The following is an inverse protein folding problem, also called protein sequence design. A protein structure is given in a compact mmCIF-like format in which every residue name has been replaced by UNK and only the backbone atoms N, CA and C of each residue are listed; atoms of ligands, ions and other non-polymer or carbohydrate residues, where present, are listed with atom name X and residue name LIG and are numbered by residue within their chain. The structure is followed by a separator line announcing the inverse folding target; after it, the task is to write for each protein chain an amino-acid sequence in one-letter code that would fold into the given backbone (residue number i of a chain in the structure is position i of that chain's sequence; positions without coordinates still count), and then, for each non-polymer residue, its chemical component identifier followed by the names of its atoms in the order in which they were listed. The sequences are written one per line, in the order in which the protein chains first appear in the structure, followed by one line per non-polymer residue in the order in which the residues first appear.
data_IF_796861612637
#
_entry.id   IF_796861612637
#
_cell.length_a   1.000
_cell.length_b   1.000
_cell.length_c   1.000
_cell.angle_alpha   90.00
_cell.angle_beta   90.00
_cell.angle_gamma   90.00
#
_symmetry.space_group_name_H-M   'P 1'
#
loop_
_entity.id
_entity.type
_entity.pdbx_description
1 polymer ?
#
# COMPACT_ATOMS: atom_id res chain seq x y z
N UNK A 1 -169.70 69.08 83.89
CA UNK A 1 -169.89 67.99 83.06
C UNK A 1 -168.36 67.47 82.38
N UNK A 2 -168.57 66.06 82.42
CA UNK A 2 -167.53 64.71 82.69
C UNK A 2 -166.91 64.07 81.64
N UNK A 3 -165.30 63.43 81.47
CA UNK A 3 -166.21 62.02 81.05
C UNK A 3 -164.94 61.26 81.96
N UNK A 4 -165.30 60.07 83.12
CA UNK A 4 -164.53 58.82 83.13
C UNK A 4 -164.52 57.86 81.85
N UNK A 5 -163.83 57.10 82.25
CA UNK A 5 -162.24 56.63 82.34
C UNK A 5 -161.37 55.77 81.05
N UNK A 6 -160.32 55.36 80.86
CA UNK A 6 -160.22 53.87 80.35
C UNK A 6 -158.70 53.99 80.80
N UNK A 7 -159.15 53.35 81.89
CA UNK A 7 -158.23 52.91 83.04
C UNK A 7 -157.26 51.30 82.24
N UNK A 8 -158.40 50.71 81.06
CA UNK A 8 -158.15 49.72 79.88
C UNK A 8 -156.52 49.95 79.26
N UNK A 9 -156.48 51.23 78.89
CA UNK A 9 -155.96 51.90 78.13
C UNK A 9 -153.91 51.79 78.99
N UNK A 10 -154.45 52.35 79.94
CA UNK A 10 -152.97 52.25 81.14
C UNK A 10 -152.35 50.74 81.25
N UNK A 11 -153.31 50.22 81.54
CA UNK A 11 -152.97 48.80 81.74
C UNK A 11 -153.06 48.10 80.16
N UNK A 12 -153.54 48.07 79.18
CA UNK A 12 -153.02 47.69 78.26
C UNK A 12 -151.64 47.99 78.07
N UNK A 13 -151.09 49.53 78.21
CA UNK A 13 -149.72 50.18 77.49
C UNK A 13 -148.77 49.61 78.77
N UNK A 14 -149.24 49.22 79.80
CA UNK A 14 -148.58 48.31 80.88
C UNK A 14 -147.85 47.15 80.38
N UNK A 15 -148.87 46.42 79.91
CA UNK A 15 -148.35 44.82 79.52
C UNK A 15 -148.18 45.14 78.32
N UNK A 16 -148.86 45.88 77.27
CA UNK A 16 -147.40 45.90 76.07
C UNK A 16 -146.11 46.53 76.55
N UNK A 17 -146.13 47.39 77.08
CA UNK A 17 -144.58 47.91 77.54
C UNK A 17 -143.53 46.57 77.99
N UNK A 18 -144.38 46.00 79.20
CA UNK A 18 -143.79 44.60 79.69
C UNK A 18 -143.54 43.59 78.49
N UNK A 19 -144.38 43.57 77.66
CA UNK A 19 -144.17 42.40 76.86
C UNK A 19 -142.83 42.81 75.70
N UNK A 20 -143.12 44.40 75.50
CA UNK A 20 -141.80 45.44 74.89
C UNK A 20 -140.77 44.77 75.45
N UNK A 21 -140.30 44.87 76.57
CA UNK A 21 -139.35 44.51 77.27
C UNK A 21 -138.92 43.32 77.40
N UNK A 22 -140.08 42.90 77.37
CA UNK A 22 -139.05 40.77 77.55
C UNK A 22 -139.11 40.72 76.01
N UNK A 23 -139.50 41.13 75.11
CA UNK A 23 -139.10 40.44 73.90
C UNK A 23 -137.30 41.04 73.65
N UNK A 24 -137.29 42.63 74.20
CA UNK A 24 -135.74 43.11 74.58
C UNK A 24 -135.47 42.20 75.04
N UNK A 25 -135.55 41.78 76.44
CA UNK A 25 -134.41 40.97 76.80
C UNK A 25 -134.53 39.66 76.32
N UNK A 26 -135.46 38.62 75.32
CA UNK A 26 -135.25 37.67 74.85
C UNK A 26 -134.81 37.72 73.44
N UNK A 27 -134.68 39.36 72.66
CA UNK A 27 -133.58 39.55 71.41
C UNK A 27 -132.34 39.35 71.98
N UNK A 28 -132.02 40.40 72.67
CA UNK A 28 -131.00 40.29 73.64
C UNK A 28 -130.31 39.30 73.65
N UNK A 29 -130.74 38.40 74.79
CA UNK A 29 -130.21 37.44 74.81
C UNK A 29 -129.98 36.04 73.89
N UNK A 30 -130.85 36.81 72.93
CA UNK A 30 -130.79 35.45 71.26
C UNK A 30 -129.52 36.01 70.83
N UNK A 31 -129.16 37.39 70.74
CA UNK A 31 -127.61 37.91 70.64
C UNK A 31 -126.59 37.44 70.65
N UNK A 32 -126.69 37.36 72.11
CA UNK A 32 -125.53 37.33 72.62
C UNK A 32 -125.17 35.37 72.76
N UNK A 33 -126.20 34.55 72.74
CA UNK A 33 -126.33 33.41 72.18
C UNK A 33 -126.04 33.11 71.24
N UNK A 34 -126.11 33.68 70.02
CA UNK A 34 -125.60 33.63 68.70
C UNK A 34 -124.33 34.40 68.34
N UNK A 35 -123.84 35.69 68.93
CA UNK A 35 -122.67 35.91 69.35
C UNK A 35 -121.35 34.30 70.43
N UNK A 36 -122.41 33.80 71.25
CA UNK A 36 -120.72 32.64 71.58
C UNK A 36 -121.07 31.66 70.87
N UNK A 37 -122.21 31.58 70.18
CA UNK A 37 -122.23 30.76 69.02
C UNK A 37 -121.24 30.80 68.03
N UNK A 38 -121.17 31.88 67.59
CA UNK A 38 -120.31 31.62 66.36
C UNK A 38 -118.40 32.36 67.04
N UNK A 39 -118.61 32.68 68.00
CA UNK A 39 -117.02 32.57 69.07
C UNK A 39 -116.89 31.26 68.98
N UNK A 40 -117.57 30.19 69.58
CA UNK A 40 -117.21 28.83 69.56
C UNK A 40 -117.10 28.39 68.45
N UNK A 41 -117.85 28.47 67.37
CA UNK A 41 -117.40 27.95 66.53
C UNK A 41 -116.01 28.52 65.38
N UNK A 42 -115.66 29.47 65.75
CA UNK A 42 -114.45 30.20 65.42
C UNK A 42 -113.41 29.68 66.16
N UNK A 43 -113.80 29.40 67.57
CA UNK A 43 -112.46 29.22 68.42
C UNK A 43 -112.15 27.34 68.02
N UNK A 44 -113.22 26.82 67.59
CA UNK A 44 -113.07 25.30 67.14
C UNK A 44 -112.12 25.45 65.35
N UNK A 45 -112.73 26.28 65.01
CA UNK A 45 -112.26 26.40 63.48
C UNK A 45 -110.28 26.96 63.40
N UNK A 46 -110.43 27.80 64.38
CA UNK A 46 -108.62 28.02 65.01
C UNK A 46 -108.02 26.91 65.22
N UNK A 47 -108.88 26.57 66.52
CA UNK A 47 -108.29 24.89 66.92
C UNK A 47 -108.20 23.82 66.00
N UNK A 48 -108.70 23.91 65.10
CA UNK A 48 -108.28 22.81 63.99
C UNK A 48 -107.34 23.67 62.96
N UNK A 49 -107.60 25.03 62.29
CA UNK A 49 -106.28 25.52 61.50
C UNK A 49 -105.09 25.07 62.52
N UNK A 50 -104.65 25.34 64.06
CA UNK A 50 -103.84 25.68 64.61
C UNK A 50 -102.83 24.08 64.46
N UNK A 51 -104.04 22.97 64.36
CA UNK A 51 -103.53 21.35 64.53
C UNK A 51 -103.33 21.22 62.82
N UNK A 52 -104.01 21.80 61.91
CA UNK A 52 -103.60 21.43 60.39
C UNK A 52 -101.98 22.47 60.34
N UNK A 53 -101.31 23.04 61.08
CA UNK A 53 -100.32 24.14 60.71
C UNK A 53 -99.14 23.15 61.60
N UNK A 54 -99.49 22.08 62.75
CA UNK A 54 -98.65 21.36 63.56
C UNK A 54 -98.15 20.19 62.76
N UNK A 55 -99.41 19.89 61.88
CA UNK A 55 -99.36 18.64 61.28
C UNK A 55 -98.67 18.58 60.04
N UNK A 56 -98.98 19.63 59.42
CA UNK A 56 -97.67 20.84 58.39
C UNK A 56 -96.04 20.79 58.74
N UNK A 57 -96.22 21.23 59.72
CA UNK A 57 -94.46 21.25 60.18
C UNK A 57 -94.03 20.36 60.56
N UNK A 58 -94.97 19.85 61.30
CA UNK A 58 -94.10 18.03 61.42
C UNK A 58 -93.88 17.01 60.21
N UNK A 59 -94.83 17.14 59.41
CA UNK A 59 -94.32 16.58 58.20
C UNK A 59 -93.41 17.34 56.88
N UNK A 60 -93.00 18.76 57.24
CA UNK A 60 -92.02 19.29 56.60
C UNK A 60 -90.63 19.02 57.68
N UNK A 61 -90.71 18.74 58.49
CA UNK A 61 -89.46 18.36 59.36
C UNK A 61 -89.21 16.91 59.32
N UNK A 62 -89.81 15.98 59.39
CA UNK A 62 -89.86 14.76 58.44
C UNK A 62 -89.03 14.34 57.21
N UNK A 63 -89.47 15.40 56.09
CA UNK A 63 -89.20 15.62 55.12
C UNK A 63 -87.58 16.15 54.72
N UNK A 64 -87.48 16.98 55.59
CA UNK A 64 -86.35 17.92 56.02
C UNK A 64 -85.15 16.70 56.67
N UNK A 65 -85.48 15.88 57.53
CA UNK A 65 -84.84 14.78 57.80
C UNK A 65 -84.83 13.77 56.88
N UNK A 66 -85.34 13.25 56.02
CA UNK A 66 -84.89 12.83 55.19
C UNK A 66 -84.04 12.90 54.37
N UNK A 67 -84.47 14.20 53.25
CA UNK A 67 -83.69 14.95 52.92
C UNK A 67 -82.11 15.03 53.03
N UNK A 68 -82.14 15.35 54.50
CA UNK A 68 -80.53 15.44 54.93
C UNK A 68 -79.83 14.44 55.01
N UNK A 69 -80.92 13.07 55.12
CA UNK A 69 -79.93 11.76 55.46
C UNK A 69 -79.78 11.29 53.84
N UNK A 70 -81.06 11.47 52.89
CA UNK A 70 -80.47 11.21 51.56
C UNK A 70 -78.75 12.16 51.16
N UNK A 71 -78.71 13.23 51.66
CA UNK A 71 -77.72 14.45 51.20
C UNK A 71 -76.55 13.74 52.15
N UNK A 72 -76.57 12.83 53.06
CA UNK A 72 -75.46 12.59 53.39
C UNK A 72 -74.88 11.53 53.12
N UNK A 73 -75.82 10.13 52.90
CA UNK A 73 -75.44 9.30 51.79
C UNK A 73 -74.75 9.80 50.68
N UNK A 74 -75.22 10.59 49.90
CA UNK A 74 -74.92 11.00 48.76
C UNK A 74 -73.38 11.65 49.01
N UNK A 75 -73.36 12.41 50.50
CA UNK A 75 -71.67 12.77 50.39
C UNK A 75 -70.72 11.61 50.54
N UNK A 76 -71.41 10.60 51.42
CA UNK A 76 -70.21 9.64 51.33
C UNK A 76 -70.19 8.88 49.97
N UNK A 77 -71.18 8.50 49.40
CA UNK A 77 -71.31 8.19 48.19
C UNK A 77 -69.49 8.84 47.15
N UNK A 78 -70.21 10.09 47.06
CA UNK A 78 -69.22 11.10 46.25
C UNK A 78 -67.84 10.69 47.17
N UNK A 79 -67.70 10.76 48.37
CA UNK A 79 -66.21 10.73 48.90
C UNK A 79 -65.68 9.14 48.39
N UNK A 80 -66.02 8.24 48.33
CA UNK A 80 -65.70 6.63 48.22
C UNK A 80 -65.65 6.69 46.05
N UNK A 81 -66.25 7.69 45.46
CA UNK A 81 -65.70 7.42 43.98
C UNK A 81 -64.74 8.74 43.90
N UNK A 82 -64.38 9.34 44.76
CA UNK A 82 -63.17 10.01 44.61
C UNK A 82 -62.16 9.30 45.11
N UNK A 83 -62.12 8.67 46.38
CA UNK A 83 -61.09 7.82 46.80
C UNK A 83 -60.76 6.50 45.64
N UNK A 84 -61.71 6.47 45.18
CA UNK A 84 -61.67 5.32 44.28
C UNK A 84 -60.96 5.98 42.98
N UNK A 85 -61.29 7.06 42.37
CA UNK A 85 -60.58 7.75 41.60
C UNK A 85 -59.38 7.97 41.23
N UNK A 86 -58.84 7.93 42.57
CA UNK A 86 -57.91 9.03 42.76
C UNK A 86 -56.66 7.73 43.01
N UNK A 87 -57.04 6.28 43.69
CA UNK A 87 -56.62 5.11 43.10
C UNK A 87 -56.34 4.43 41.78
N UNK A 88 -57.42 4.40 40.83
CA UNK A 88 -57.32 4.29 39.69
C UNK A 88 -56.39 4.92 38.92
N UNK A 89 -56.36 6.46 38.99
CA UNK A 89 -54.87 7.62 38.54
C UNK A 89 -53.44 6.83 39.48
N UNK A 90 -53.65 6.39 40.70
CA UNK A 90 -52.35 5.86 40.80
C UNK A 90 -51.73 4.94 40.43
N UNK A 91 -52.98 4.04 39.97
CA UNK A 91 -52.65 2.64 39.26
C UNK A 91 -52.33 2.97 37.95
N UNK A 92 -53.33 3.70 37.22
CA UNK A 92 -52.28 4.29 36.03
C UNK A 92 -51.32 4.69 35.63
N UNK A 93 -51.01 5.42 36.70
CA UNK A 93 -49.44 6.42 36.68
C UNK A 93 -48.17 5.08 37.51
N UNK A 94 -48.72 4.01 38.43
CA UNK A 94 -47.95 3.01 38.28
C UNK A 94 -47.96 2.31 37.07
N UNK A 95 -48.45 1.82 36.29
CA UNK A 95 -48.69 1.01 35.20
C UNK A 95 -47.90 1.39 34.01
N UNK A 96 -47.75 3.20 33.81
CA UNK A 96 -47.17 3.61 32.94
C UNK A 96 -45.97 3.62 33.14
N UNK A 97 -45.29 4.26 34.66
CA UNK A 97 -44.10 3.97 35.29
C UNK A 97 -43.52 2.62 34.84
N UNK A 98 -44.39 1.31 35.10
CA UNK A 98 -43.48 0.35 34.32
C UNK A 98 -43.60 -0.09 33.08
N UNK A 99 -44.40 0.54 32.26
CA UNK A 99 -44.38 0.31 30.46
C UNK A 99 -42.87 0.87 30.14
N UNK A 100 -42.88 2.47 30.48
CA UNK A 100 -41.69 3.05 30.48
C UNK A 100 -40.46 2.60 30.95
N UNK A 101 -40.59 2.03 31.84
CA UNK A 101 -39.06 0.81 32.42
C UNK A 101 -39.00 0.08 31.58
N UNK A 102 -40.24 -0.70 30.99
CA UNK A 102 -40.18 -2.24 30.15
C UNK A 102 -39.38 -1.53 28.36
N UNK A 103 -40.27 -0.33 28.85
CA UNK A 103 -39.61 -0.06 27.07
C UNK A 103 -38.39 0.37 27.33
N UNK A 104 -37.92 1.35 27.76
CA UNK A 104 -36.11 1.66 27.98
C UNK A 104 -35.47 0.17 28.11
N UNK A 105 -35.70 -0.76 29.03
CA UNK A 105 -35.38 -1.80 28.56
C UNK A 105 -35.19 -2.76 27.45
N UNK A 106 -36.02 -2.84 26.75
CA UNK A 106 -36.31 -3.06 25.06
C UNK A 106 -35.46 -2.89 24.36
N UNK A 107 -35.65 -1.31 24.35
CA UNK A 107 -34.57 -0.45 23.49
C UNK A 107 -33.04 -0.84 23.92
N UNK A 108 -32.57 -1.06 24.86
CA UNK A 108 -31.29 -1.79 24.91
C UNK A 108 -30.98 -2.66 24.83
N UNK A 109 -32.03 -3.98 24.98
CA UNK A 109 -31.64 -5.10 24.08
C UNK A 109 -31.46 -5.17 22.68
N UNK A 110 -32.57 -4.09 22.42
CA UNK A 110 -32.70 -3.98 20.89
C UNK A 110 -31.20 -3.53 20.29
N UNK A 111 -30.59 -2.81 21.37
CA UNK A 111 -29.74 -1.95 20.71
C UNK A 111 -28.05 -3.07 20.86
N UNK A 112 -28.35 -3.45 22.00
CA UNK A 112 -27.34 -4.82 22.03
C UNK A 112 -27.47 -6.04 20.96
N UNK A 113 -28.58 -6.36 20.68
CA UNK A 113 -28.59 -7.42 19.28
C UNK A 113 -28.48 -6.71 18.07
N UNK A 114 -28.75 -5.64 18.30
CA UNK A 114 -28.18 -4.67 16.54
C UNK A 114 -26.48 -4.58 16.99
N UNK A 115 -25.60 -4.52 17.90
CA UNK A 115 -24.25 -4.75 17.65
C UNK A 115 -23.98 -5.68 17.96
N UNK A 116 -24.37 -6.94 18.36
CA UNK A 116 -23.74 -8.35 18.27
C UNK A 116 -24.36 -8.63 16.74
N UNK A 117 -24.88 -8.42 16.21
CA UNK A 117 -25.39 -8.49 14.58
C UNK A 117 -24.25 -7.76 13.59
N UNK A 118 -23.74 -6.60 13.97
CA UNK A 118 -22.79 -5.76 13.77
C UNK A 118 -21.65 -6.68 13.73
N UNK A 119 -21.36 -7.09 15.03
CA UNK A 119 -19.96 -7.46 15.86
C UNK A 119 -19.82 -9.40 14.82
N UNK A 120 -21.05 -10.08 14.79
CA UNK A 120 -21.25 -11.16 13.61
C UNK A 120 -21.07 -10.79 12.11
N UNK A 121 -21.68 -9.92 11.09
CA UNK A 121 -21.26 -9.54 10.40
C UNK A 121 -19.94 -9.28 10.20
N UNK A 122 -18.90 -8.54 10.77
CA UNK A 122 -17.36 -8.34 10.80
C UNK A 122 -16.87 -9.95 10.95
N UNK A 123 -16.84 -10.54 11.96
CA UNK A 123 -16.26 -11.76 11.95
C UNK A 123 -17.02 -12.92 10.56
N UNK A 124 -17.81 -12.78 9.94
CA UNK A 124 -18.31 -13.07 9.23
C UNK A 124 -17.41 -12.89 8.10
N UNK A 125 -17.14 -11.67 7.15
CA UNK A 125 -16.62 -10.85 6.75
C UNK A 125 -14.83 -11.54 6.95
N UNK A 126 -14.35 -11.62 8.33
CA UNK A 126 -13.03 -11.64 8.16
C UNK A 126 -12.85 -13.03 8.30
N UNK A 127 -14.11 -14.32 8.54
CA UNK A 127 -14.00 -15.49 7.93
C UNK A 127 -13.57 -15.80 6.36
N UNK A 128 -14.28 -14.52 5.39
CA UNK A 128 -14.85 -14.78 3.86
C UNK A 128 -13.31 -14.39 3.58
N UNK A 129 -12.75 -13.62 3.85
CA UNK A 129 -11.20 -13.21 3.78
C UNK A 129 -10.16 -13.25 3.84
N UNK A 130 -10.25 -14.44 5.20
CA UNK A 130 -9.38 -15.64 5.51
C UNK A 130 -9.33 -16.86 4.51
N UNK A 131 -10.40 -17.04 4.41
CA UNK A 131 -10.83 -18.38 3.24
C UNK A 131 -10.26 -17.96 2.21
N UNK A 132 -10.51 -16.67 1.33
CA UNK A 132 -9.96 -16.45 0.43
C UNK A 132 -8.53 -16.45 0.41
N UNK A 133 -7.51 -16.22 1.26
CA UNK A 133 -6.32 -16.19 1.52
C UNK A 133 -5.75 -17.41 1.55
N UNK A 134 -6.45 -18.72 2.04
CA UNK A 134 -6.32 -19.57 2.16
C UNK A 134 -6.19 -20.51 0.95
N UNK A 135 -6.95 -19.95 0.22
CA UNK A 135 -7.42 -20.22 -1.24
C UNK A 135 -5.86 -19.85 -2.17
N UNK A 136 -5.46 -18.36 -2.01
CA UNK A 136 -4.48 -18.05 -2.85
C UNK A 136 -3.52 -18.89 -2.19
N UNK A 137 -2.89 -19.29 -0.70
CA UNK A 137 -2.16 -19.83 -0.28
C UNK A 137 -1.40 -20.88 -0.79
N UNK A 138 -3.07 -21.94 -0.98
CA UNK A 138 -3.08 -23.04 -1.62
C UNK A 138 -2.52 -22.82 -3.61
N UNK A 139 -2.90 -22.17 -4.02
CA UNK A 139 -2.95 -21.67 -5.70
C UNK A 139 -1.12 -21.12 -5.66
N UNK A 140 -0.52 -20.41 -4.65
CA UNK A 140 0.63 -19.90 -4.52
C UNK A 140 1.97 -21.15 -4.74
N UNK A 141 1.03 -22.33 -3.46
CA UNK A 141 2.04 -23.38 -3.12
C UNK A 141 2.44 -24.18 -4.44
N UNK A 142 0.92 -24.70 -4.78
CA UNK A 142 1.11 -25.08 -6.10
C UNK A 142 1.95 -24.58 -7.27
N UNK A 143 1.87 -23.38 -7.95
CA UNK A 143 2.79 -22.55 -8.44
C UNK A 143 4.25 -22.70 -7.86
N UNK A 144 4.63 -23.02 -7.03
CA UNK A 144 6.14 -22.96 -6.23
C UNK A 144 6.26 -24.10 -6.71
N UNK A 145 5.50 -25.37 -5.90
CA UNK A 145 5.70 -26.67 -6.47
C UNK A 145 6.13 -27.33 -7.62
N UNK A 146 5.42 -26.29 -8.82
CA UNK A 146 5.37 -26.16 -10.22
C UNK A 146 6.53 -26.01 -11.00
N UNK A 147 7.56 -24.56 -10.12
CA UNK A 147 8.58 -24.25 -10.28
C UNK A 147 9.67 -24.83 -9.72
N UNK A 148 9.95 -25.74 -8.80
CA UNK A 148 10.41 -26.37 -7.96
C UNK A 148 10.65 -27.32 -9.30
N UNK A 149 9.73 -28.27 -9.76
CA UNK A 149 9.78 -29.80 -10.35
C UNK A 149 10.46 -29.27 -11.66
N UNK A 150 9.98 -28.17 -12.24
CA UNK A 150 10.85 -27.46 -13.34
C UNK A 150 12.07 -26.98 -13.46
N UNK A 151 12.70 -26.74 -12.50
CA UNK A 151 14.10 -26.62 -11.89
C UNK A 151 14.98 -28.00 -11.48
N UNK A 152 14.10 -28.75 -10.93
CA UNK A 152 14.72 -30.08 -11.03
C UNK A 152 15.61 -30.78 -12.55
N UNK A 153 14.57 -30.44 -13.04
CA UNK A 153 14.11 -30.70 -14.48
C UNK A 153 15.55 -30.25 -15.20
N UNK A 154 15.55 -28.94 -15.16
CA UNK A 154 16.64 -28.00 -15.52
C UNK A 154 18.34 -28.61 -14.88
N UNK A 155 18.08 -28.67 -13.75
CA UNK A 155 19.61 -29.00 -13.08
C UNK A 155 19.76 -30.60 -13.81
N UNK A 156 18.62 -31.48 -13.84
CA UNK A 156 19.34 -32.74 -14.50
C UNK A 156 19.52 -32.82 -15.76
N UNK A 157 18.90 -31.63 -16.72
CA UNK A 157 19.68 -31.52 -18.24
C UNK A 157 20.53 -30.96 -18.44
N UNK A 158 21.20 -29.69 -17.39
CA UNK A 158 22.26 -29.38 -17.19
C UNK A 158 23.64 -30.28 -16.88
N UNK A 159 23.41 -31.14 -15.68
CA UNK A 159 23.90 -32.19 -15.54
C UNK A 159 24.20 -33.27 -16.53
N UNK A 160 23.51 -33.89 -17.41
CA UNK A 160 23.72 -34.50 -18.53
C UNK A 160 24.42 -34.01 -19.82
N UNK A 161 23.95 -32.66 -20.15
CA UNK A 161 24.82 -31.55 -20.84
C UNK A 161 26.71 -31.60 -20.21
N UNK A 162 27.12 -31.01 -19.10
CA UNK A 162 27.97 -31.02 -18.58
C UNK A 162 28.86 -32.65 -18.42
N UNK A 163 28.08 -33.70 -18.23
CA UNK A 163 28.65 -35.05 -18.78
C UNK A 163 29.08 -35.29 -19.87
N UNK A 164 28.10 -34.41 -20.92
CA UNK A 164 28.68 -34.77 -22.50
C UNK A 164 29.98 -34.22 -22.43
N UNK A 165 30.01 -32.75 -22.18
CA UNK A 165 31.23 -32.05 -22.77
C UNK A 165 32.81 -32.60 -21.55
N UNK A 166 32.19 -33.48 -20.35
CA UNK A 166 33.36 -33.58 -19.80
C UNK A 166 34.17 -35.30 -20.75
N UNK A 167 32.72 -36.02 -21.28
CA UNK A 167 33.62 -37.44 -22.37
C UNK A 167 34.37 -36.45 -23.09
N UNK A 168 33.97 -35.18 -24.30
CA UNK A 168 34.37 -34.82 -25.44
C UNK A 168 35.68 -34.19 -25.01
N UNK A 169 35.54 -33.55 -23.70
CA UNK A 169 37.31 -33.15 -23.15
C UNK A 169 38.38 -33.76 -23.29
N UNK A 170 38.07 -35.15 -22.28
CA UNK A 170 38.42 -36.44 -22.17
C UNK A 170 38.93 -37.11 -23.39
N UNK A 171 38.14 -37.20 -24.79
CA UNK A 171 38.44 -37.80 -25.93
C UNK A 171 39.46 -36.23 -26.50
N UNK A 172 38.97 -35.31 -26.27
CA UNK A 172 40.20 -34.32 -27.18
C UNK A 172 41.79 -34.59 -26.56
N UNK A 173 41.46 -34.64 -24.75
CA UNK A 173 42.98 -35.04 -24.18
C UNK A 173 43.62 -35.79 -24.54
N UNK A 174 42.82 -37.62 -25.04
CA UNK A 174 43.13 -38.60 -25.57
C UNK A 174 43.77 -38.38 -26.94
N UNK A 175 43.27 -38.23 -27.94
CA UNK A 175 43.36 -37.40 -28.98
C UNK A 175 44.59 -36.42 -28.88
N UNK A 176 45.00 -35.65 -28.11
CA UNK A 176 46.10 -34.22 -28.44
C UNK A 176 47.32 -35.69 -28.15
N UNK A 177 47.18 -36.17 -26.54
CA UNK A 177 48.34 -37.28 -26.32
C UNK A 177 48.32 -37.96 -27.02
N UNK A 178 48.21 -38.53 -27.93
CA UNK A 178 48.54 -39.69 -29.29
C UNK A 178 49.16 -38.54 -30.38
N UNK A 179 48.37 -37.59 -30.69
CA UNK A 179 49.61 -36.60 -31.40
C UNK A 179 50.50 -36.04 -30.83
N UNK A 180 50.97 -35.70 -29.80
CA UNK A 180 52.22 -35.53 -29.07
C UNK A 180 53.19 -36.91 -29.29
N UNK A 181 52.68 -38.02 -29.09
CA UNK A 181 53.23 -38.86 -29.21
C UNK A 181 53.80 -38.70 -30.42
N UNK A 182 52.92 -38.96 -31.28
CA UNK A 182 53.13 -38.87 -32.73
C UNK A 182 54.09 -37.97 -33.40
N UNK A 183 54.24 -36.63 -32.67
CA UNK A 183 54.98 -35.99 -33.06
C UNK A 183 56.38 -36.15 -32.31
N UNK A 184 56.36 -36.60 -31.52
CA UNK A 184 57.79 -37.02 -30.23
C UNK A 184 58.53 -38.03 -31.26
N UNK A 185 58.12 -39.15 -31.73
CA UNK A 185 58.31 -40.01 -32.34
C UNK A 185 58.67 -39.90 -33.93
N UNK A 186 57.96 -39.29 -34.52
CA UNK A 186 58.46 -38.35 -36.22
C UNK A 186 59.99 -37.38 -35.29
N UNK A 187 59.90 -36.76 -34.39
CA UNK A 187 61.34 -35.62 -33.93
C UNK A 187 62.29 -37.26 -34.17
N UNK A 188 62.07 -37.93 -33.44
CA UNK A 188 63.23 -38.76 -32.80
C UNK A 188 63.62 -39.43 -34.34
N UNK A 189 62.55 -40.06 -35.02
CA UNK A 189 62.94 -40.44 -36.14
C UNK A 189 63.51 -39.47 -37.34
N UNK A 190 63.16 -38.25 -37.04
CA UNK A 190 64.28 -37.12 -38.21
C UNK A 190 65.52 -37.16 -37.33
N UNK A 191 65.78 -36.94 -36.28
CA UNK A 191 66.86 -37.19 -35.13
C UNK A 191 67.63 -38.11 -35.89
N UNK A 192 67.29 -39.43 -35.78
CA UNK A 192 68.14 -40.44 -36.12
C UNK A 192 68.28 -40.20 -37.42
N UNK A 193 67.49 -39.67 -38.08
CA UNK A 193 67.97 -40.14 -40.13
C UNK A 193 68.84 -39.16 -40.10
N UNK A 194 68.85 -37.88 -39.23
CA UNK A 194 69.87 -36.59 -39.59
C UNK A 194 71.49 -37.48 -39.05
N UNK A 195 71.60 -37.78 -37.76
CA UNK A 195 72.82 -38.33 -37.34
C UNK A 195 73.32 -39.63 -38.26
N UNK A 196 72.52 -40.34 -39.12
CA UNK A 196 72.64 -42.03 -40.05
C UNK A 196 73.29 -40.39 -41.16
N UNK A 197 72.69 -39.99 -41.45
CA UNK A 197 73.37 -39.12 -42.99
C UNK A 197 74.49 -38.01 -42.54
N UNK A 198 74.89 -37.70 -41.29
CA UNK A 198 76.26 -36.91 -40.87
C UNK A 198 77.12 -38.24 -40.66
N UNK A 199 76.93 -39.23 -39.84
CA UNK A 199 77.76 -40.41 -40.34
C UNK A 199 78.28 -41.29 -41.67
N UNK A 200 76.84 -41.19 -42.76
CA UNK A 200 77.58 -41.02 -43.98
C UNK A 200 78.31 -40.58 -44.55
N UNK A 201 78.21 -39.20 -44.35
CA UNK A 201 78.80 -37.81 -45.15
C UNK A 201 80.36 -37.72 -44.23
N UNK A 202 80.51 -38.73 -43.09
CA UNK A 202 81.31 -38.32 -42.17
C UNK A 202 82.11 -39.64 -42.69
N UNK A 203 81.83 -40.95 -43.18
CA UNK A 203 82.53 -41.73 -43.51
C UNK A 203 82.82 -41.89 -45.55
N UNK A 204 82.37 -40.80 -46.60
CA UNK A 204 82.39 -40.59 -46.94
C UNK A 204 83.12 -39.43 -47.13
N UNK A 205 83.43 -38.50 -46.61
CA UNK A 205 84.66 -37.41 -46.33
C UNK A 205 85.90 -38.09 -46.08
N UNK A 206 86.18 -39.35 -45.24
CA UNK A 206 86.97 -39.93 -44.63
C UNK A 206 87.60 -40.83 -45.63
N UNK A 207 86.68 -41.43 -46.71
CA UNK A 207 87.24 -42.03 -47.90
C UNK A 207 87.86 -41.15 -48.76
N UNK A 208 87.50 -39.90 -49.09
CA UNK A 208 87.49 -38.51 -49.57
C UNK A 208 88.94 -38.29 -49.43
N UNK A 209 89.21 -38.38 -47.81
CA UNK A 209 90.42 -37.27 -47.10
C UNK A 209 91.32 -38.46 -47.35
N UNK A 210 91.14 -40.14 -47.61
CA UNK A 210 92.20 -41.28 -47.62
C UNK A 210 92.54 -40.98 -49.20
N UNK A 211 91.43 -40.94 -50.55
CA UNK A 211 91.47 -40.21 -51.76
C UNK A 211 92.68 -39.70 -52.19
N UNK A 212 91.99 -38.25 -51.69
CA UNK A 212 93.26 -37.39 -51.22
C UNK A 212 94.44 -37.21 -50.83
N UNK A 213 94.57 -37.85 -49.42
CA UNK A 213 96.00 -38.39 -48.64
C UNK A 213 96.45 -39.26 -49.98
N UNK A 214 95.64 -40.30 -50.38
CA UNK A 214 96.43 -41.14 -51.72
C UNK A 214 97.17 -40.23 -52.81
N UNK A 215 96.12 -39.27 -53.56
CA UNK A 215 96.59 -37.97 -53.91
C UNK A 215 97.74 -37.07 -53.88
N UNK A 216 97.46 -36.98 -52.53
CA UNK A 216 98.27 -35.90 -51.74
C UNK A 216 99.78 -36.46 -51.99
N UNK A 217 100.04 -37.82 -51.48
CA UNK A 217 100.96 -38.54 -51.35
C UNK A 217 101.32 -38.70 -53.35
N UNK A 218 100.79 -38.84 -54.01
CA UNK A 218 101.04 -38.54 -55.61
C UNK A 218 101.55 -37.16 -55.85
N UNK A 219 100.79 -36.45 -55.51
CA UNK A 219 101.11 -35.20 -55.59
C UNK A 219 102.36 -34.64 -55.06
N UNK A 220 103.08 -34.84 -53.69
CA UNK A 220 104.06 -35.22 -52.82
C UNK A 220 105.05 -35.28 -53.51
N UNK A 221 105.15 -36.30 -54.55
CA UNK A 221 105.95 -36.12 -55.45
C UNK A 221 106.24 -35.53 -56.59
N UNK A 222 105.02 -34.23 -56.51
CA UNK A 222 105.53 -33.15 -57.31
C UNK A 222 105.31 -31.31 -56.65
N UNK A 223 106.34 -31.12 -55.74
CA UNK A 223 106.22 -29.92 -55.40
C UNK A 223 105.60 -29.00 -54.17
N UNK A 224 106.47 -28.20 -53.65
CA UNK A 224 105.87 -27.29 -52.30
C UNK A 224 105.38 -26.25 -52.41
N UNK A 225 104.95 -25.61 -51.72
CA UNK A 225 103.39 -24.64 -51.13
C UNK A 225 104.37 -23.05 -51.40
N UNK A 226 102.93 -22.71 -51.56
CA UNK A 226 102.96 -21.04 -51.31
C UNK A 226 101.81 -20.34 -51.55
N UNK A 227 100.95 -19.62 -51.01
CA UNK A 227 100.22 -19.14 -50.31
C UNK A 227 99.02 -17.98 -50.05
N UNK A 228 98.02 -17.69 -49.24
CA UNK A 228 96.55 -17.34 -49.06
C UNK A 228 97.11 -15.51 -49.31
N UNK A 229 95.95 -14.96 -49.50
CA UNK A 229 95.54 -14.20 -48.31
C UNK A 229 94.19 -13.58 -48.53
N UNK A 230 93.43 -13.66 -47.23
CA UNK A 230 92.15 -11.94 -46.75
C UNK A 230 90.85 -12.25 -47.90
N UNK A 231 89.90 -12.40 -46.89
CA UNK A 231 89.46 -11.21 -45.47
C UNK A 231 88.42 -9.99 -45.83
N UNK A 232 87.65 -10.15 -46.01
CA UNK A 232 86.84 -9.36 -46.48
C UNK A 232 86.27 -8.73 -44.97
N UNK A 233 85.71 -7.75 -44.18
CA UNK A 233 85.01 -7.14 -43.30
C UNK A 233 84.15 -6.81 -43.76
N UNK A 234 82.73 -7.19 -43.24
CA UNK A 234 81.46 -5.60 -43.27
C UNK A 234 81.48 -5.18 -42.04
N UNK A 235 81.17 -3.84 -42.04
CA UNK A 235 80.72 -3.02 -41.16
C UNK A 235 79.87 -3.85 -40.02
N UNK A 236 80.51 -3.38 -38.68
CA UNK A 236 79.94 -3.95 -37.12
C UNK A 236 79.40 -3.08 -37.06
N UNK A 237 78.02 -3.26 -36.74
CA UNK A 237 77.15 -3.40 -35.75
C UNK A 237 77.28 -3.60 -34.94
N UNK A 238 77.74 -3.42 -33.68
CA UNK A 238 78.09 -4.56 -32.19
C UNK A 238 76.98 -6.04 -31.68
N UNK A 239 77.62 -6.57 -32.05
CA UNK A 239 76.90 -7.92 -31.47
C UNK A 239 75.74 -8.10 -30.81
N UNK A 240 75.57 -6.65 -29.90
CA UNK A 240 74.77 -6.97 -28.73
C UNK A 240 73.55 -5.80 -29.07
N UNK A 241 74.20 -4.72 -30.03
CA UNK A 241 72.63 -3.41 -30.16
C UNK A 241 71.43 -4.62 -31.28
N UNK A 242 72.35 -5.57 -32.34
CA UNK A 242 71.65 -6.15 -33.18
C UNK A 242 70.70 -7.34 -32.23
N UNK A 243 71.24 -7.80 -31.17
CA UNK A 243 70.68 -8.58 -30.33
C UNK A 243 69.65 -8.18 -29.59
N UNK A 244 69.68 -6.70 -29.44
CA UNK A 244 68.81 -6.19 -28.35
C UNK A 244 67.59 -5.67 -29.29
N UNK A 245 67.94 -5.43 -30.52
CA UNK A 245 67.01 -5.13 -31.75
C UNK A 245 66.00 -6.10 -31.45
N UNK A 246 66.25 -7.41 -32.36
CA UNK A 246 66.12 -8.57 -32.89
C UNK A 246 64.87 -9.39 -31.61
N UNK A 247 65.35 -8.99 -30.56
CA UNK A 247 64.78 -9.79 -29.12
C UNK A 247 63.59 -9.00 -28.73
N UNK A 248 63.36 -7.20 -29.05
CA UNK A 248 62.47 -6.70 -29.04
C UNK A 248 61.18 -6.78 -29.90
N UNK A 249 61.93 -7.21 -31.45
CA UNK A 249 61.17 -7.16 -32.50
C UNK A 249 60.00 -9.08 -31.68
N UNK A 250 61.13 -9.44 -31.63
CA UNK A 250 60.35 -11.19 -31.31
C UNK A 250 59.09 -11.14 -30.27
N UNK A 251 59.86 -10.21 -29.71
CA UNK A 251 58.78 -9.98 -28.14
C UNK A 251 57.46 -9.34 -29.20
N UNK A 252 57.43 -8.04 -29.66
CA UNK A 252 56.31 -7.65 -29.94
C UNK A 252 55.62 -8.39 -31.35
N UNK A 253 56.05 -9.30 -31.91
CA UNK A 253 55.38 -10.18 -32.77
C UNK A 253 54.93 -11.62 -31.72
N UNK A 254 55.57 -12.08 -31.08
CA UNK A 254 55.29 -13.14 -30.54
C UNK A 254 53.71 -12.76 -29.38
N UNK A 255 54.09 -11.73 -28.45
CA UNK A 255 52.73 -11.01 -27.64
C UNK A 255 51.89 -10.77 -28.97
N UNK A 256 51.90 -9.89 -29.94
CA UNK A 256 50.73 -9.92 -30.68
C UNK A 256 50.46 -10.79 -31.76
N UNK A 257 50.89 -11.97 -31.73
CA UNK A 257 50.58 -13.34 -32.54
C UNK A 257 49.30 -13.84 -30.50
N UNK A 258 49.88 -14.15 -29.74
CA UNK A 258 49.02 -14.56 -28.71
C UNK A 258 47.82 -14.12 -28.63
N UNK A 259 47.76 -12.35 -28.76
CA UNK A 259 46.59 -11.31 -28.33
C UNK A 259 45.41 -11.58 -29.73
N UNK A 260 46.28 -12.12 -30.85
CA UNK A 260 45.29 -11.56 -32.11
C UNK A 260 44.91 -13.70 -32.13
N UNK A 261 45.32 -14.41 -31.46
CA UNK A 261 44.63 -16.23 -31.57
C UNK A 261 43.93 -15.85 -30.42
N UNK A 262 42.39 -15.33 -30.89
CA UNK A 262 41.53 -15.60 -29.89
C UNK A 262 40.64 -17.19 -29.36
N UNK A 263 41.00 -18.10 -30.42
CA UNK A 263 40.79 -19.46 -30.84
C UNK A 263 41.15 -20.49 -29.67
N UNK A 264 42.71 -20.12 -30.05
CA UNK A 264 43.58 -21.12 -29.35
C UNK A 264 44.20 -21.18 -28.14
N UNK A 265 43.80 -19.70 -27.21
CA UNK A 265 44.64 -19.44 -26.00
C UNK A 265 43.17 -18.13 -25.43
N UNK A 266 42.28 -19.21 -24.84
CA UNK A 266 41.32 -17.42 -24.08
C UNK A 266 42.66 -16.84 -22.79
N UNK A 267 42.64 -15.80 -23.29
CA UNK A 267 43.70 -14.78 -21.93
C UNK A 267 42.87 -14.23 -21.10
N UNK A 268 43.06 -14.15 -19.95
CA UNK A 268 41.70 -13.59 -19.11
C UNK A 268 42.41 -12.20 -18.74
N UNK A 269 41.64 -11.53 -18.36
CA UNK A 269 41.10 -9.86 -18.68
C UNK A 269 43.17 -9.36 -18.32
N UNK A 270 43.43 -9.87 -17.37
CA UNK A 270 44.86 -9.43 -16.26
C UNK A 270 46.01 -10.01 -17.14
N UNK A 271 45.74 -10.99 -17.84
CA UNK A 271 47.27 -11.44 -19.21
C UNK A 271 46.88 -10.57 -20.14
N UNK A 272 45.44 -10.15 -20.72
CA UNK A 272 45.49 -8.97 -21.78
C UNK A 272 46.05 -7.99 -21.41
N UNK A 273 46.31 -7.23 -20.23
CA UNK A 273 46.36 -5.95 -19.93
C UNK A 273 48.02 -6.16 -19.55
N UNK A 274 48.59 -7.51 -19.49
CA UNK A 274 50.08 -7.61 -19.63
C UNK A 274 50.57 -7.82 -20.68
N UNK A 275 49.94 -9.10 -21.64
CA UNK A 275 50.75 -8.86 -22.74
C UNK A 275 50.55 -7.52 -23.97
N UNK A 276 49.60 -6.70 -23.57
CA UNK A 276 49.01 -5.25 -24.38
C UNK A 276 50.46 -4.22 -23.66
N UNK A 277 51.12 -4.46 -22.14
CA UNK A 277 51.82 -3.86 -21.88
C UNK A 277 52.94 -4.20 -22.09
N UNK A 278 53.69 -5.30 -22.42
CA UNK A 278 54.85 -5.75 -22.61
C UNK A 278 54.78 -5.37 -24.68
N UNK A 279 53.83 -5.65 -25.31
CA UNK A 279 53.82 -4.98 -26.76
C UNK A 279 54.52 -3.65 -26.27
N UNK A 280 54.09 -2.83 -25.75
CA UNK A 280 53.90 -1.46 -25.66
C UNK A 280 54.98 -0.66 -25.51
N UNK A 281 55.59 -1.80 -24.46
CA UNK A 281 57.06 -1.72 -23.52
C UNK A 281 58.27 -1.75 -24.75
N UNK A 282 57.92 -2.35 -25.08
CA UNK A 282 59.08 -3.50 -26.28
C UNK A 282 59.17 -2.34 -27.46
N UNK A 283 57.60 -2.04 -27.94
CA UNK A 283 58.17 -0.49 -28.62
C UNK A 283 58.21 0.31 -28.87
N UNK A 284 58.18 0.79 -27.00
CA UNK A 284 58.74 2.52 -26.94
C UNK A 284 60.30 1.98 -26.86
N UNK A 285 60.99 0.95 -26.35
CA UNK A 285 62.19 0.82 -26.49
C UNK A 285 63.14 0.28 -27.56
N UNK A 286 62.05 -0.18 -28.40
CA UNK A 286 62.87 -0.08 -29.86
C UNK A 286 62.83 0.69 -30.62
N UNK A 287 62.07 2.09 -30.62
CA UNK A 287 62.12 3.49 -31.10
C UNK A 287 63.11 4.37 -30.31
N UNK A 288 63.01 4.22 -29.33
CA UNK A 288 64.90 4.66 -28.27
C UNK A 288 66.05 3.76 -28.87
N UNK A 289 66.46 2.64 -29.30
CA UNK A 289 67.36 2.21 -30.16
C UNK A 289 67.53 2.83 -31.22
N UNK A 290 66.22 2.63 -32.35
CA UNK A 290 66.48 3.50 -33.36
C UNK A 290 66.55 4.61 -33.50
N UNK A 291 66.15 5.53 -32.42
CA UNK A 291 66.98 7.29 -32.59
C UNK A 291 68.23 7.09 -32.12
N UNK A 292 68.64 6.25 -31.47
CA UNK A 292 70.00 6.54 -31.43
C UNK A 292 70.98 6.08 -32.76
N UNK A 293 70.56 5.41 -33.23
CA UNK A 293 71.33 4.83 -34.46
C UNK A 293 71.00 6.03 -35.69
N UNK A 294 70.05 6.44 -35.61
CA UNK A 294 69.54 7.52 -37.17
C UNK A 294 69.72 8.88 -36.51
N UNK A 295 70.22 9.21 -35.27
CA UNK A 295 71.08 10.65 -35.17
C UNK A 295 69.97 11.49 -35.75
N UNK A 296 68.98 11.83 -35.59
CA UNK A 296 68.85 13.04 -36.31
C UNK A 296 66.71 13.74 -35.90
N UNK A 297 67.14 14.95 -35.65
CA UNK A 297 65.49 15.27 -35.32
C UNK A 297 64.48 15.30 -36.60
N UNK A 298 63.86 14.62 -35.89
CA UNK A 298 62.19 14.92 -37.00
C UNK A 298 60.75 14.79 -35.72
N UNK A 299 60.05 15.76 -36.17
CA UNK A 299 59.00 16.84 -34.90
C UNK A 299 58.44 15.55 -34.77
N UNK A 300 57.83 15.67 -33.58
CA UNK A 300 56.73 14.98 -32.94
C UNK A 300 55.25 15.58 -32.70
N UNK A 301 54.81 15.25 -34.09
CA UNK A 301 53.65 15.61 -34.37
C UNK A 301 52.24 14.20 -33.64
N UNK A 302 51.81 14.71 -32.38
CA UNK A 302 50.94 14.42 -31.90
C UNK A 302 50.75 12.92 -31.25
N UNK A 303 50.45 12.28 -29.94
CA UNK A 303 50.05 11.48 -29.40
C UNK A 303 49.62 11.80 -28.01
N UNK A 304 49.14 12.84 -27.70
CA UNK A 304 48.60 12.99 -26.40
C UNK A 304 47.31 12.14 -26.14
N UNK A 305 46.61 11.46 -25.42
CA UNK A 305 45.96 11.21 -25.17
C UNK A 305 44.80 11.90 -24.09
N UNK A 306 43.39 12.19 -24.27
CA UNK A 306 43.21 13.24 -23.43
C UNK A 306 43.23 13.06 -21.86
N UNK A 307 43.74 14.30 -21.16
CA UNK A 307 43.64 14.31 -19.56
C UNK A 307 42.30 13.96 -19.20
N UNK A 308 41.59 13.62 -18.40
CA UNK A 308 40.45 13.68 -17.96
C UNK A 308 40.78 14.62 -16.37
N UNK A 309 39.76 15.40 -16.71
CA UNK A 309 39.60 16.89 -15.40
C UNK A 309 38.81 16.01 -14.44
N UNK A 310 40.08 15.89 -13.70
CA UNK A 310 40.07 15.08 -12.20
C UNK A 310 39.32 16.23 -11.21
N UNK A 311 38.79 17.49 -11.48
CA UNK A 311 38.10 18.33 -10.79
C UNK A 311 36.44 18.71 -10.78
N UNK A 312 35.70 17.62 -11.86
CA UNK A 312 34.43 17.99 -11.81
C UNK A 312 33.54 17.09 -11.00
N UNK A 313 32.70 17.41 -10.23
CA UNK A 313 31.60 16.88 -9.03
C UNK A 313 31.07 15.42 -10.30
N UNK A 314 30.96 14.00 -10.15
CA UNK A 314 30.39 13.27 -11.08
C UNK A 314 29.06 13.30 -11.17
N UNK A 315 29.12 13.49 -12.64
CA UNK A 315 27.34 14.35 -12.80
C UNK A 315 26.33 13.54 -12.05
N UNK A 316 25.08 14.10 -11.29
CA UNK A 316 24.13 13.49 -10.90
C UNK A 316 23.05 13.11 -11.89
N UNK A 317 22.32 12.06 -11.77
CA UNK A 317 21.27 11.58 -12.38
C UNK A 317 20.48 11.35 -11.43
N UNK A 318 19.83 11.45 -11.70
CA UNK A 318 17.84 11.45 -10.63
C UNK A 318 17.08 10.42 -11.00
N UNK A 319 16.66 9.59 -10.15
CA UNK A 319 15.96 8.52 -10.14
C UNK A 319 14.43 8.79 -9.31
N UNK A 320 13.38 8.57 -10.46
CA UNK A 320 12.50 9.01 -9.54
C UNK A 320 11.64 7.27 -10.11
N UNK A 321 11.58 7.04 -8.62
CA UNK A 321 11.15 5.18 -8.63
C UNK A 321 10.54 5.00 -7.00
N UNK A 322 9.24 4.54 -7.00
CA UNK A 322 8.20 4.31 -5.99
C UNK A 322 9.19 2.70 -5.51
N UNK A 323 9.51 1.70 -6.05
CA UNK A 323 9.86 0.23 -6.39
C UNK A 323 11.41 -0.13 -5.33
N UNK A 324 11.67 -0.07 -3.94
CA UNK A 324 12.98 0.04 -3.44
C UNK A 324 13.80 -1.40 -4.23
N UNK A 325 13.09 -2.51 -4.62
CA UNK A 325 14.09 -3.47 -5.58
C UNK A 325 14.75 -2.68 -6.73
N UNK A 326 13.83 -1.95 -7.35
CA UNK A 326 14.76 -1.18 -8.56
C UNK A 326 15.59 -0.03 -8.40
N UNK A 327 15.79 0.46 -7.05
CA UNK A 327 16.63 1.22 -6.55
C UNK A 327 17.94 0.36 -6.98
N UNK A 328 17.50 -1.16 -5.20
CA UNK A 328 18.91 -1.59 -5.65
C UNK A 328 19.65 -2.07 -6.53
N UNK A 329 18.92 -2.20 -8.04
CA UNK A 329 19.30 -2.26 -8.98
C UNK A 329 20.15 -1.50 -9.96
N UNK A 330 19.27 -0.41 -9.98
CA UNK A 330 19.48 1.16 -10.97
C UNK A 330 20.78 1.58 -10.14
N UNK A 331 20.69 1.97 -8.54
CA UNK A 331 22.21 3.04 -8.40
C UNK A 331 23.43 1.82 -8.12
N UNK A 332 23.73 0.79 -8.22
CA UNK A 332 25.12 0.28 -8.27
C UNK A 332 25.19 0.21 -9.75
N UNK A 333 24.17 0.43 -10.70
CA UNK A 333 24.95 -0.03 -12.14
C UNK A 333 25.41 1.62 -12.04
N UNK A 334 24.31 2.93 -12.35
CA UNK A 334 25.22 4.15 -12.35
C UNK A 334 26.82 4.49 -11.95
N UNK A 335 26.50 4.38 -10.57
CA UNK A 335 27.64 4.33 -9.81
C UNK A 335 28.84 3.93 -10.23
N UNK A 336 28.84 2.44 -10.71
CA UNK A 336 29.96 1.97 -11.42
C UNK A 336 30.05 2.45 -12.94
N UNK A 337 29.45 3.39 -13.34
CA UNK A 337 29.29 3.86 -14.51
C UNK A 337 30.22 5.23 -14.50
N UNK A 338 30.10 5.58 -13.05
CA UNK A 338 30.72 7.04 -12.66
C UNK A 338 30.14 7.56 -12.55
N UNK A 339 28.53 7.49 -12.63
CA UNK A 339 27.53 8.84 -12.04
C UNK A 339 27.30 9.04 -10.46
N UNK A 340 27.30 9.97 -9.83
CA UNK A 340 26.11 9.82 -8.81
C UNK A 340 24.85 9.85 -9.01
N UNK A 341 24.46 8.92 -8.06
CA UNK A 341 22.84 8.66 -7.80
C UNK A 341 21.95 9.61 -6.78
N UNK A 342 20.77 10.45 -7.10
CA UNK A 342 19.95 10.81 -6.50
C UNK A 342 18.35 10.29 -6.52
N UNK A 343 18.13 9.54 -5.19
CA UNK A 343 17.07 8.61 -5.44
C UNK A 343 15.98 9.30 -4.83
N UNK A 344 14.57 9.17 -5.46
CA UNK A 344 13.71 10.22 -5.17
C UNK A 344 12.27 9.23 -5.08
N UNK A 345 11.29 9.23 -4.02
CA UNK A 345 10.32 7.94 -3.93
C UNK A 345 9.10 8.42 -4.21
N UNK A 346 8.84 10.01 -5.07
CA UNK A 346 7.72 10.18 -5.31
C UNK A 346 7.96 11.89 -6.06
N UNK A 347 7.16 11.62 -7.28
CA UNK A 347 6.92 13.26 -8.27
C UNK A 347 7.42 14.26 -7.98
N UNK A 348 6.59 14.82 -6.77
CA UNK A 348 7.02 15.89 -6.14
C UNK A 348 8.17 16.16 -5.46
N UNK A 349 9.01 15.98 -4.85
CA UNK A 349 10.64 15.36 -4.41
C UNK A 349 11.39 15.56 -5.91
N UNK A 350 10.92 14.78 -7.09
CA UNK A 350 11.54 15.00 -8.47
C UNK A 350 11.92 16.07 -8.64
N UNK A 351 10.41 16.97 -8.62
CA UNK A 351 10.30 18.21 -9.29
C UNK A 351 11.03 19.27 -8.61
N UNK A 352 11.77 19.45 -7.24
CA UNK A 352 11.92 19.73 -6.12
C UNK A 352 13.51 19.45 -6.42
N UNK A 353 14.35 18.48 -6.85
CA UNK A 353 15.30 18.14 -7.09
C UNK A 353 15.66 18.47 -8.11
N UNK A 354 15.23 17.80 -8.97
CA UNK A 354 15.67 18.34 -10.53
C UNK A 354 15.35 19.87 -10.65
N UNK A 355 15.10 20.61 -10.12
CA UNK A 355 15.41 22.19 -10.08
C UNK A 355 16.68 22.88 -9.76
N UNK A 356 17.20 22.35 -8.44
CA UNK A 356 18.04 22.39 -7.76
C UNK A 356 19.19 21.62 -8.22
N UNK A 357 19.18 20.40 -8.13
CA UNK A 357 20.63 19.84 -8.51
C UNK A 357 20.95 20.14 -10.09
N UNK A 358 20.16 20.31 -10.93
CA UNK A 358 20.10 20.33 -12.27
C UNK A 358 20.93 18.75 -12.79
N UNK A 359 20.40 18.05 -12.46
CA UNK A 359 21.31 16.65 -13.14
C UNK A 359 21.29 16.37 -14.55
N UNK A 360 22.22 15.06 -14.84
CA UNK A 360 22.28 15.38 -16.21
C UNK A 360 21.55 14.51 -17.04
N UNK A 361 20.69 13.76 -16.30
CA UNK A 361 19.13 13.55 -16.97
C UNK A 361 18.36 12.67 -15.42
N UNK A 362 17.07 12.67 -15.55
CA UNK A 362 16.06 12.41 -15.49
C UNK A 362 15.70 11.19 -15.98
N UNK A 363 15.57 9.86 -14.53
CA UNK A 363 15.08 8.41 -14.88
C UNK A 363 13.61 8.24 -14.19
N UNK A 364 12.76 8.37 -14.78
CA UNK A 364 11.13 8.09 -14.05
C UNK A 364 10.35 6.94 -14.27
N UNK A 365 10.10 6.01 -13.60
CA UNK A 365 9.26 5.35 -13.39
C UNK A 365 7.44 5.14 -13.95
N UNK A 366 7.48 4.69 -15.22
CA UNK A 366 6.15 4.84 -15.43
C UNK A 366 5.30 4.56 -14.51
N UNK A 367 5.06 4.16 -13.35
CA UNK A 367 3.81 3.68 -12.71
C UNK A 367 4.22 4.61 -11.61
N UNK A 368 5.32 5.83 -11.18
CA UNK A 368 5.69 6.42 -10.12
C UNK A 368 3.99 7.57 -9.73
N UNK A 369 3.52 7.16 -8.36
CA UNK A 369 2.28 7.67 -7.66
C UNK A 369 2.77 9.26 -7.23
N UNK A 370 1.70 10.58 -7.14
CA UNK A 370 0.15 10.14 -7.24
C UNK A 370 -0.28 10.42 -8.82
N UNK A 371 0.95 10.80 -9.45
CA UNK A 371 0.48 11.61 -10.82
C UNK A 371 0.94 10.56 -12.32
N UNK A 372 1.95 9.70 -12.10
CA UNK A 372 2.28 9.37 -13.24
C UNK A 372 3.47 9.58 -13.97
N UNK A 373 4.25 9.21 -14.50
CA UNK A 373 5.28 9.21 -15.40
C UNK A 373 5.02 10.69 -16.50
N UNK A 374 3.34 10.48 -17.78
CA UNK A 374 4.07 12.10 -18.25
C UNK A 374 2.87 13.20 -17.74
N UNK A 375 2.55 12.98 -16.07
CA UNK A 375 2.34 14.59 -15.76
C UNK A 375 3.68 14.74 -14.84
N UNK A 376 4.66 14.20 -14.53
CA UNK A 376 5.48 14.87 -14.48
C UNK A 376 6.59 15.38 -15.04
N UNK A 377 6.73 14.53 -16.55
CA UNK A 377 6.90 14.99 -17.60
C UNK A 377 6.70 16.33 -17.57
N UNK A 378 5.33 17.19 -18.03
CA UNK A 378 5.08 18.02 -18.29
C UNK A 378 5.13 19.17 -17.04
N UNK A 379 5.21 18.94 -15.78
CA UNK A 379 5.53 19.67 -15.43
C UNK A 379 7.13 20.40 -14.94
N UNK A 380 8.16 18.89 -15.42
CA UNK A 380 9.74 19.49 -15.89
C UNK A 380 9.73 20.29 -17.46
N UNK A 381 8.73 20.11 -17.76
CA UNK A 381 9.18 20.56 -19.43
C UNK A 381 8.37 22.04 -19.14
N UNK A 382 7.54 22.57 -18.00
CA UNK A 382 7.49 24.13 -17.79
C UNK A 382 8.22 24.91 -17.10
N UNK A 383 8.58 24.55 -16.32
CA UNK A 383 10.02 24.85 -15.50
C UNK A 383 11.67 25.45 -16.66
N UNK A 384 11.55 26.59 -16.94
CA UNK A 384 12.63 27.08 -17.57
C UNK A 384 13.95 26.59 -17.19
N UNK A 385 14.12 25.95 -15.59
CA UNK A 385 15.64 25.26 -15.37
C UNK A 385 15.48 23.88 -15.17
N UNK A 386 14.51 23.17 -15.88
CA UNK A 386 14.43 21.24 -16.01
C UNK A 386 14.01 20.76 -17.26
N UNK A 387 13.55 22.04 -18.25
CA UNK A 387 13.25 21.51 -19.47
C UNK A 387 14.30 21.05 -19.92
N UNK A 388 15.53 21.87 -20.39
CA UNK A 388 16.64 20.96 -21.40
C UNK A 388 16.94 19.65 -20.97
N UNK A 389 17.16 19.30 -19.42
CA UNK A 389 17.01 18.08 -18.94
C UNK A 389 16.60 16.58 -19.61
N UNK A 390 17.41 15.91 -20.09
CA UNK A 390 16.77 14.68 -20.72
C UNK A 390 16.15 13.74 -19.40
N UNK A 391 14.86 13.05 -20.19
CA UNK A 391 14.45 12.34 -19.41
C UNK A 391 14.18 10.87 -20.07
N UNK A 392 14.50 9.95 -19.22
CA UNK A 392 14.56 9.05 -19.42
C UNK A 392 12.87 7.83 -18.90
N UNK A 393 12.22 7.23 -19.77
CA UNK A 393 11.38 6.56 -18.94
C UNK A 393 11.49 5.38 -18.63
N UNK A 394 11.28 4.42 -17.62
CA UNK A 394 11.30 3.21 -17.44
C UNK A 394 9.37 2.89 -17.52
N UNK A 395 10.08 1.48 -18.18
CA UNK A 395 8.65 1.41 -18.22
C UNK A 395 9.40 -0.70 -17.96
N UNK A 396 7.59 -1.60 -17.78
CA UNK A 396 8.35 -3.30 -17.52
C UNK A 396 8.03 -3.44 -18.75
N UNK A 397 8.45 -4.91 -18.80
CA UNK A 397 8.36 -5.88 -19.78
C UNK A 397 6.85 -5.96 -20.62
N UNK A 398 5.81 -5.72 -19.96
CA UNK A 398 4.26 -5.54 -20.35
C UNK A 398 3.45 -4.36 -20.15
N UNK A 399 4.20 -3.03 -20.18
CA UNK A 399 3.68 -1.86 -20.10
C UNK A 399 3.27 -1.55 -21.85
N UNK A 400 2.05 -1.43 -22.05
CA UNK A 400 1.75 -0.38 -23.33
C UNK A 400 2.77 0.65 -23.48
N UNK A 401 2.96 0.90 -24.77
CA UNK A 401 4.31 2.11 -24.94
C UNK A 401 3.74 3.35 -24.23
N UNK A 402 4.10 4.35 -23.54
CA UNK A 402 3.75 5.33 -23.03
C UNK A 402 3.95 6.55 -24.33
N UNK A 403 2.77 6.70 -24.53
CA UNK A 403 2.22 8.31 -25.73
C UNK A 403 2.97 8.82 -24.85
N UNK A 404 3.93 9.68 -25.04
CA UNK A 404 3.78 11.30 -24.52
C UNK A 404 3.90 12.23 -26.13
N UNK A 405 2.43 12.31 -26.01
CA UNK A 405 1.78 13.34 -27.34
C UNK A 405 2.55 14.31 -27.29
N UNK A 406 3.24 14.36 -28.23
CA UNK A 406 4.00 15.94 -28.99
C UNK A 406 2.97 17.12 -29.07
N UNK A 407 1.70 17.10 -28.64
CA UNK A 407 1.27 18.00 -28.98
C UNK A 407 0.32 18.75 -27.83
N UNK A 408 1.59 19.37 -27.15
CA UNK A 408 1.14 20.65 -26.47
C UNK A 408 2.25 21.62 -26.18
N UNK A 409 4.00 21.44 -26.86
CA UNK A 409 4.49 22.10 -26.07
C UNK A 409 4.15 23.76 -26.56
#
# INVERSE_FOLDING_TARGET
MPDSPNLSSALGDAVSQGRAFLARVESVAGAISAELAAHEQASRQWAGERQALKDEDRRLREQLESVSATLAELRQAVHRIEEERDQVAHDRDQARQGREAAERELATTTADMTRLREQLGMVTKDRDALQADQIQWGLDREQLLGSETRLKERVSSLDADLASERAEHEALQTRHAELTEQSNKLASDWVARRQALAAEIAAQNEEMEQVRKMMLESQERDRRPLPSPAGSQPLVTSVEQNHQINSRLNALVGFSSVLLDERSHPVTVEERREYVRYVHESAVKLGEAFRSITGSRASNAESNPPAVDQERRPPDILVADNDAESRQRIEPFLKRAGYEVVYVDNGPRALEKASHLQPLAILIDGQLPPSGAPALVRELRKDPRTRDIPVVLLSGPNSPPLAIAESEV
#
